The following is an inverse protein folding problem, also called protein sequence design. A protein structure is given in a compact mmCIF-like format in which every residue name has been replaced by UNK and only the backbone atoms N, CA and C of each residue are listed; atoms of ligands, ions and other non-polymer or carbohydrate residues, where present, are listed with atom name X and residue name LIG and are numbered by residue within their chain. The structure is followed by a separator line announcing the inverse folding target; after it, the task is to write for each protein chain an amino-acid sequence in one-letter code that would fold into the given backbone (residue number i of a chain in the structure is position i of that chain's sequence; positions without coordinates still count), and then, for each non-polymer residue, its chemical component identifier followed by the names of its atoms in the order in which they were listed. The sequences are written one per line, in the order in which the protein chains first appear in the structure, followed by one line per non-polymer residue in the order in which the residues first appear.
data_IF_091588207682
#
_entry.id   IF_091588207682
#
_cell.length_a   1.000
_cell.length_b   1.000
_cell.length_c   1.000
_cell.angle_alpha   90.00
_cell.angle_beta   90.00
_cell.angle_gamma   90.00
#
_symmetry.space_group_name_H-M   'P 1'
#
loop_
_entity.id
_entity.type
_entity.pdbx_description
1 polymer ?
#
# COMPACT_ATOMS: atom_id res chain seq x y z
N UNK A 1 14.47 -6.66 -48.17
CA UNK A 1 13.52 -7.37 -47.12
C UNK A 1 12.03 -6.22 -46.70
N UNK A 2 10.99 -7.13 -47.23
CA UNK A 2 9.81 -6.69 -47.65
C UNK A 2 8.83 -7.10 -45.80
N UNK A 3 8.62 -5.73 -45.12
CA UNK A 3 7.68 -6.10 -44.12
C UNK A 3 6.18 -6.12 -44.48
N UNK A 4 5.34 -6.98 -43.49
CA UNK A 4 3.95 -7.18 -44.05
C UNK A 4 3.66 -6.49 -42.84
N UNK A 5 2.78 -5.85 -43.07
CA UNK A 5 1.24 -5.46 -42.17
C UNK A 5 0.17 -6.64 -41.45
N UNK A 6 0.16 -7.07 -40.87
CA UNK A 6 -0.81 -7.37 -40.52
C UNK A 6 -1.83 -6.71 -39.78
N UNK A 7 -3.08 -6.91 -40.42
CA UNK A 7 -4.24 -5.81 -39.87
C UNK A 7 -4.81 -6.57 -38.79
N UNK A 8 -5.45 -5.83 -37.57
CA UNK A 8 -5.83 -5.96 -36.51
C UNK A 8 -6.63 -7.07 -36.39
N UNK A 9 -7.70 -6.73 -37.69
CA UNK A 9 -8.52 -7.79 -38.05
C UNK A 9 -8.34 -9.61 -38.02
N UNK A 10 -7.80 -9.87 -38.42
CA UNK A 10 -7.33 -11.20 -37.88
C UNK A 10 -6.72 -12.02 -36.83
N UNK A 11 -7.08 -11.37 -35.81
CA UNK A 11 -7.15 -11.84 -34.35
C UNK A 11 -7.98 -12.43 -34.09
N UNK A 12 -7.86 -14.02 -33.95
CA UNK A 12 -9.43 -14.93 -33.05
C UNK A 12 -9.73 -14.02 -31.75
N UNK A 13 -10.65 -13.86 -31.85
CA UNK A 13 -11.33 -13.80 -30.67
C UNK A 13 -11.73 -12.19 -30.21
N UNK A 14 -11.87 -11.17 -31.02
CA UNK A 14 -11.95 -9.54 -31.18
C UNK A 14 -13.71 -9.80 -31.72
N UNK A 15 -14.80 -10.02 -30.43
CA UNK A 15 -16.04 -9.83 -30.16
C UNK A 15 -16.72 -11.23 -30.22
N UNK A 16 -16.67 -11.46 -29.17
CA UNK A 16 -17.82 -12.97 -28.85
C UNK A 16 -19.01 -12.24 -28.18
N UNK A 17 -19.83 -12.20 -28.67
CA UNK A 17 -21.44 -11.85 -28.49
C UNK A 17 -21.59 -12.72 -26.81
N UNK A 18 -22.26 -12.50 -25.94
CA UNK A 18 -23.21 -13.53 -25.05
C UNK A 18 -24.33 -14.00 -26.02
N UNK A 19 -24.87 -14.56 -25.45
CA UNK A 19 -26.04 -15.63 -26.07
C UNK A 19 -27.87 -14.56 -26.07
N UNK A 20 -27.29 -13.29 -25.60
CA UNK A 20 -28.25 -12.23 -25.76
C UNK A 20 -28.53 -11.45 -27.07
N UNK A 21 -26.68 -11.31 -28.06
CA UNK A 21 -26.59 -10.90 -29.14
C UNK A 21 -25.33 -9.57 -28.29
N UNK A 22 -25.54 -9.35 -27.09
CA UNK A 22 -24.41 -8.51 -26.69
C UNK A 22 -23.23 -8.21 -26.93
N UNK A 23 -22.14 -7.30 -27.58
CA UNK A 23 -20.89 -7.45 -27.32
C UNK A 23 -20.48 -6.83 -25.72
N UNK A 24 -19.57 -8.06 -25.77
CA UNK A 24 -19.09 -8.03 -24.46
C UNK A 24 -17.47 -6.99 -24.92
N UNK A 25 -17.45 -5.86 -23.57
CA UNK A 25 -16.07 -5.19 -24.43
C UNK A 25 -15.21 -5.55 -23.10
N UNK A 26 -13.85 -6.34 -23.82
CA UNK A 26 -13.19 -7.20 -23.06
C UNK A 26 -12.39 -6.71 -22.46
N UNK A 27 -12.11 -7.50 -20.81
CA UNK A 27 -11.07 -7.12 -20.24
C UNK A 27 -9.30 -6.91 -20.98
N UNK A 28 -8.46 -5.96 -20.40
CA UNK A 28 -7.43 -5.46 -20.67
C UNK A 28 -6.50 -6.93 -20.83
N UNK A 29 -6.04 -7.73 -22.13
CA UNK A 29 -5.05 -8.32 -21.94
C UNK A 29 -3.56 -7.75 -22.21
N UNK A 30 -2.54 -7.88 -20.85
CA UNK A 30 -1.33 -7.39 -21.11
C UNK A 30 -0.59 -8.58 -21.67
N UNK A 31 0.47 -7.77 -22.63
CA UNK A 31 1.34 -8.90 -22.99
C UNK A 31 2.43 -8.51 -22.38
N UNK A 32 3.12 -9.70 -22.02
CA UNK A 32 4.51 -9.66 -22.07
C UNK A 32 5.14 -10.02 -22.99
N UNK A 33 6.22 -9.04 -23.15
CA UNK A 33 6.93 -8.81 -23.98
C UNK A 33 8.12 -9.80 -24.33
N UNK A 34 8.17 -10.73 -23.38
CA UNK A 34 9.39 -11.63 -23.50
C UNK A 34 9.35 -13.02 -23.81
N UNK A 35 8.11 -13.73 -24.20
CA UNK A 35 7.57 -15.06 -24.69
C UNK A 35 7.54 -15.80 -23.47
N UNK A 36 7.86 -15.91 -22.21
CA UNK A 36 7.34 -16.36 -21.36
C UNK A 36 5.94 -16.43 -20.99
N UNK A 37 5.72 -17.67 -20.54
CA UNK A 37 4.32 -18.01 -20.37
C UNK A 37 3.77 -17.24 -19.44
N UNK A 38 2.20 -16.53 -19.86
CA UNK A 38 1.46 -15.64 -19.44
C UNK A 38 1.15 -15.67 -18.06
N UNK A 39 1.72 -14.88 -17.36
CA UNK A 39 1.36 -14.74 -16.30
C UNK A 39 -0.05 -15.33 -16.08
N UNK A 40 -0.61 -15.75 -14.92
CA UNK A 40 -2.00 -16.32 -14.45
C UNK A 40 -2.40 -15.28 -14.48
N UNK A 41 -3.41 -14.90 -15.12
CA UNK A 41 -4.69 -13.95 -15.12
C UNK A 41 -5.04 -13.69 -13.64
N UNK A 42 -4.50 -12.80 -12.67
CA UNK A 42 -4.81 -12.47 -11.96
C UNK A 42 -6.12 -11.71 -11.74
N UNK A 43 -7.59 -11.90 -12.19
CA UNK A 43 -8.48 -11.26 -12.37
C UNK A 43 -9.43 -11.26 -10.81
N UNK A 44 -9.51 -9.18 -11.12
CA UNK A 44 -10.24 -8.87 -9.77
C UNK A 44 -11.16 -9.62 -8.84
N UNK A 45 -12.11 -10.39 -10.08
CA UNK A 45 -12.88 -11.61 -8.88
C UNK A 45 -11.99 -12.24 -8.25
N UNK A 46 -10.51 -12.73 -7.72
CA UNK A 46 -9.84 -13.88 -7.25
C UNK A 46 -9.44 -12.85 -6.17
N UNK A 47 -9.31 -11.48 -5.80
CA UNK A 47 -9.12 -11.04 -5.09
C UNK A 47 -10.67 -10.34 -4.06
N UNK A 48 -11.89 -10.56 -4.65
CA UNK A 48 -13.34 -10.75 -4.14
C UNK A 48 -13.83 -11.48 -2.79
N UNK A 49 -12.96 -12.58 -2.91
CA UNK A 49 -13.91 -13.62 -2.02
C UNK A 49 -13.80 -14.28 -0.70
N UNK A 50 -12.47 -13.03 -0.10
CA UNK A 50 -12.54 -12.98 1.19
C UNK A 50 -12.79 -11.91 2.12
N UNK A 51 -12.98 -11.96 3.86
CA UNK A 51 -13.04 -10.83 4.13
C UNK A 51 -11.28 -10.46 4.32
N UNK A 52 -11.09 -9.49 3.80
CA UNK A 52 -9.43 -9.17 3.65
C UNK A 52 -8.78 -8.15 3.63
N UNK A 53 -8.90 -7.99 5.40
CA UNK A 53 -8.15 -7.09 5.90
C UNK A 53 -6.96 -7.85 6.65
N UNK A 54 -5.58 -6.81 6.55
CA UNK A 54 -4.25 -7.65 6.96
C UNK A 54 -4.76 -7.03 8.56
N UNK A 55 -4.36 -7.93 9.46
CA UNK A 55 -4.13 -7.90 10.54
C UNK A 55 -2.47 -7.75 11.35
N UNK A 56 -1.42 -7.96 10.71
CA UNK A 56 -0.30 -7.48 10.75
C UNK A 56 -0.11 -6.18 10.82
N UNK A 57 -1.18 -5.00 10.05
CA UNK A 57 -1.12 -4.27 10.31
C UNK A 57 -2.26 -3.36 11.70
N UNK A 58 -2.10 -2.16 12.22
CA UNK A 58 -2.73 -1.67 13.45
C UNK A 58 -4.07 -1.29 13.10
N UNK A 59 -4.54 -1.55 13.73
CA UNK A 59 -6.42 -0.90 13.28
C UNK A 59 -6.31 0.56 12.87
N UNK A 60 -6.66 1.07 11.57
CA UNK A 60 -6.22 1.95 10.82
C UNK A 60 -7.05 3.25 11.99
N UNK A 61 -5.88 4.65 11.63
CA UNK A 61 -6.05 5.95 12.46
C UNK A 61 -5.80 6.76 11.39
N UNK A 62 -6.11 6.76 10.08
CA UNK A 62 -5.87 7.61 8.78
C UNK A 62 -7.67 7.97 8.70
N UNK A 63 -7.82 9.25 8.84
CA UNK A 63 -9.32 9.19 7.85
C UNK A 63 -10.05 9.65 6.81
N UNK A 64 -8.95 9.66 5.47
CA UNK A 64 -8.93 10.54 4.39
C UNK A 64 -8.25 9.76 3.63
N UNK A 65 -9.22 8.68 2.98
CA UNK A 65 -9.50 7.76 1.99
C UNK A 65 -8.05 8.22 0.91
N UNK A 66 -8.37 9.44 0.38
CA UNK A 66 -7.71 9.86 -0.84
C UNK A 66 -6.05 10.00 -0.86
N UNK A 67 -6.04 10.38 0.54
CA UNK A 67 -4.26 10.34 1.04
C UNK A 67 -3.96 8.59 1.11
N UNK A 68 -4.32 7.90 1.71
CA UNK A 68 -4.24 6.22 1.80
C UNK A 68 -4.13 6.03 0.61
N UNK A 69 -4.87 6.60 -1.04
CA UNK A 69 -4.51 5.93 -2.10
C UNK A 69 -3.44 6.39 -2.49
N UNK A 70 -3.29 7.88 -2.33
CA UNK A 70 -1.63 8.51 -2.44
C UNK A 70 -0.29 8.12 -2.06
N UNK A 71 -0.35 6.72 -0.92
CA UNK A 71 0.65 6.30 0.08
C UNK A 71 1.27 5.46 -1.27
N UNK A 72 0.14 5.15 -2.08
CA UNK A 72 0.62 3.89 -3.05
C UNK A 72 1.29 4.42 -4.51
N UNK A 73 1.19 5.75 -4.52
CA UNK A 73 2.19 6.54 -5.70
C UNK A 73 3.17 6.56 -4.56
N UNK A 74 2.82 7.31 -3.40
CA UNK A 74 4.33 7.64 -3.29
C UNK A 74 5.49 6.36 -3.08
N UNK A 75 4.77 5.41 -2.79
CA UNK A 75 5.49 4.34 -2.45
C UNK A 75 5.94 3.45 -4.15
N UNK A 76 5.61 3.75 -5.17
CA UNK A 76 5.76 3.51 -6.42
C UNK A 76 6.62 4.09 -6.80
N UNK A 77 6.67 5.62 -6.15
CA UNK A 77 7.90 6.39 -6.56
C UNK A 77 9.20 6.29 -6.01
N UNK A 78 9.14 5.66 -4.66
CA UNK A 78 10.07 4.85 -3.73
C UNK A 78 10.17 6.01 -2.95
N UNK A 79 9.22 6.69 -2.18
CA UNK A 79 8.68 7.51 -1.32
C UNK A 79 8.29 6.58 -0.38
N UNK A 80 9.04 5.63 0.09
CA UNK A 80 8.84 4.53 1.02
C UNK A 80 8.99 4.47 2.02
N UNK A 81 9.72 6.13 2.78
CA UNK A 81 9.62 5.74 4.46
C UNK A 81 8.60 6.64 4.72
N UNK A 82 8.20 6.66 6.30
CA UNK A 82 7.59 7.42 7.27
C UNK A 82 7.22 9.16 6.69
N UNK A 83 8.54 9.57 6.72
CA UNK A 83 8.85 10.90 6.45
C UNK A 83 8.43 11.15 5.24
N UNK A 84 8.44 10.58 3.79
CA UNK A 84 8.74 10.32 2.68
C UNK A 84 7.16 10.62 2.00
N UNK A 85 6.15 9.23 2.85
CA UNK A 85 5.17 9.05 2.69
C UNK A 85 3.94 10.70 3.45
N UNK A 86 4.58 11.21 4.58
CA UNK A 86 4.20 12.08 5.55
C UNK A 86 3.69 13.54 3.95
N UNK A 87 5.48 13.89 3.27
CA UNK A 87 5.48 14.61 2.78
C UNK A 87 4.84 14.80 1.55
N UNK A 88 4.79 13.52 0.70
CA UNK A 88 3.80 13.08 -0.54
C UNK A 88 2.36 13.15 -0.04
N UNK A 89 1.75 13.15 0.84
CA UNK A 89 0.53 12.95 1.04
C UNK A 89 -0.13 14.42 2.00
N UNK A 90 1.41 15.44 1.99
CA UNK A 90 0.99 16.83 1.98
C UNK A 90 0.64 17.16 4.27
N UNK A 91 1.21 16.09 4.63
CA UNK A 91 0.68 16.69 6.25
C UNK A 91 2.25 16.59 7.06
N UNK A 92 2.13 17.14 7.68
CA UNK A 92 3.50 17.96 8.21
C UNK A 92 3.86 16.91 9.78
N UNK A 93 3.21 15.86 10.13
CA UNK A 93 3.61 15.50 11.23
C UNK A 93 4.10 14.04 10.57
N UNK A 94 5.39 13.72 10.82
CA UNK A 94 6.19 12.39 10.35
C UNK A 94 5.18 10.93 10.67
N UNK A 95 4.55 11.15 12.26
CA UNK A 95 4.16 10.26 12.23
C UNK A 95 2.57 9.57 11.40
N UNK A 96 2.24 10.62 11.00
CA UNK A 96 0.89 10.45 9.89
C UNK A 96 1.52 9.94 8.97
N UNK A 97 2.61 9.39 8.33
CA UNK A 97 2.85 9.13 7.11
C UNK A 97 2.81 7.72 7.90
N UNK A 98 3.19 7.43 8.73
CA UNK A 98 3.10 6.24 9.57
C UNK A 98 1.50 5.46 9.71
N UNK A 99 0.85 6.24 10.08
CA UNK A 99 -0.58 6.07 10.16
C UNK A 99 -1.48 5.74 9.07
N UNK A 100 -0.96 6.61 8.02
CA UNK A 100 -1.70 6.70 6.41
C UNK A 100 -0.84 5.29 5.92
N UNK A 101 0.33 4.88 5.73
CA UNK A 101 0.94 3.85 5.24
C UNK A 101 0.56 2.58 6.26
N UNK A 102 0.50 2.49 7.00
CA UNK A 102 -0.61 1.67 7.82
C UNK A 102 -1.80 1.11 7.25
N UNK A 103 -2.55 2.16 7.46
CA UNK A 103 -3.95 2.12 6.85
C UNK A 103 -4.19 1.73 5.49
N UNK A 104 -3.01 1.87 4.65
CA UNK A 104 -2.85 1.04 3.39
C UNK A 104 -2.31 -0.35 3.48
N UNK A 105 -1.46 -0.96 4.35
CA UNK A 105 -1.49 -1.96 4.70
C UNK A 105 -2.65 -2.80 5.04
N UNK A 106 -3.29 -2.49 6.19
CA UNK A 106 -4.64 -2.83 6.40
C UNK A 106 -5.48 -3.30 5.55
N UNK A 107 -5.25 -2.58 4.91
CA UNK A 107 -6.43 -2.63 3.40
C UNK A 107 -5.60 -3.64 2.63
N UNK A 108 -4.49 -4.25 2.22
CA UNK A 108 -3.78 -5.25 2.03
C UNK A 108 -3.08 -4.35 0.26
N UNK A 109 -3.26 -3.07 0.33
CA UNK A 109 -1.97 -2.63 -0.37
C UNK A 109 -0.65 -2.44 -0.43
N UNK A 110 -0.21 -2.25 0.91
CA UNK A 110 1.24 -2.11 0.95
C UNK A 110 1.68 -3.22 2.14
N UNK A 111 2.75 -3.52 2.06
CA UNK A 111 3.69 -4.51 3.25
C UNK A 111 4.73 -3.70 3.33
N UNK A 112 5.36 -4.02 4.70
CA UNK A 112 6.19 -3.40 5.27
C UNK A 112 7.72 -4.32 5.15
N UNK A 113 9.17 -3.57 5.15
CA UNK A 113 10.09 -4.43 5.55
C UNK A 113 11.00 -3.13 6.44
N UNK A 114 11.59 -4.12 7.48
CA UNK A 114 12.92 -3.29 8.19
C UNK A 114 14.22 -3.18 8.03
N UNK A 115 15.21 -2.19 7.86
CA UNK A 115 16.33 -2.59 7.09
C UNK A 115 17.23 -1.79 8.36
N UNK A 116 18.14 -1.80 8.80
CA UNK A 116 18.88 -1.05 9.63
C UNK A 116 18.10 -0.41 10.49
N UNK A 117 16.74 -1.13 11.33
CA UNK A 117 15.91 -0.23 12.06
C UNK A 117 14.85 1.02 11.15
N UNK A 118 15.48 0.74 9.93
CA UNK A 118 14.39 2.00 9.17
C UNK A 118 13.06 0.79 8.64
N UNK A 119 12.12 1.59 8.91
CA UNK A 119 10.87 0.75 8.55
C UNK A 119 10.77 1.64 6.98
N UNK A 120 10.42 0.25 5.94
CA UNK A 120 10.49 1.16 4.49
C UNK A 120 8.84 0.35 4.37
N UNK A 121 8.05 0.60 3.15
CA UNK A 121 6.56 0.06 2.59
C UNK A 121 6.99 -0.41 0.85
N UNK A 122 7.00 -1.49 0.75
CA UNK A 122 6.63 -1.83 -0.69
C UNK A 122 5.18 -2.44 -1.18
N UNK A 123 4.98 -2.16 -2.60
CA UNK A 123 3.28 -2.28 -3.00
C UNK A 123 2.98 -3.83 -2.76
N UNK A 124 1.86 -4.07 -2.58
CA UNK A 124 1.58 -5.44 -2.94
C UNK A 124 0.61 -5.60 -4.50
N UNK A 125 0.85 -6.71 -4.75
CA UNK A 125 -0.09 -7.28 -5.92
C UNK A 125 -1.31 -6.33 -6.39
N UNK A 126 -2.21 -6.06 -5.27
CA UNK A 126 -3.15 -4.58 -5.13
C UNK A 126 -2.70 -3.74 -5.09
N UNK A 127 -2.14 -3.43 -4.40
CA UNK A 127 -1.46 -2.07 -4.38
C UNK A 127 -0.76 -1.75 -6.11
N UNK A 128 0.35 -2.54 -6.62
CA UNK A 128 0.11 -2.05 -8.42
C UNK A 128 -1.05 -2.08 -9.31
N UNK A 129 -2.07 -2.79 -8.88
CA UNK A 129 -3.27 -2.89 -9.35
C UNK A 129 -3.94 -1.29 -9.48
N UNK A 130 -3.73 -0.90 -8.06
CA UNK A 130 -4.45 0.41 -7.59
C UNK A 130 -3.28 1.79 -8.05
N UNK A 131 -2.21 1.02 -8.17
CA UNK A 131 -1.39 2.20 -8.53
C UNK A 131 -1.14 2.41 -10.45
N UNK A 132 -1.65 1.61 -11.28
CA UNK A 132 -1.76 1.54 -12.78
C UNK A 132 -3.45 2.08 -12.93
N UNK A 133 -4.37 1.93 -12.27
CA UNK A 133 -5.87 2.31 -12.23
C UNK A 133 -5.62 3.59 -12.70
N UNK A 134 -7.06 4.10 -12.96
CA UNK A 134 -7.51 5.55 -13.39
C UNK A 134 -7.80 6.33 -12.09
N UNK A 135 -8.68 7.49 -12.29
CA UNK A 135 -8.82 7.82 -10.70
C UNK A 135 -10.20 7.54 -10.35
N UNK A 136 -10.94 6.66 -11.59
CA UNK A 136 -12.18 6.26 -10.90
C UNK A 136 -12.27 4.68 -11.06
N UNK A 137 -11.75 4.19 -11.61
CA UNK A 137 -11.05 3.13 -11.30
C UNK A 137 -10.57 2.53 -10.01
N UNK A 138 -9.39 3.82 -9.44
CA UNK A 138 -9.47 3.87 -7.97
C UNK A 138 -10.27 3.74 -6.57
N UNK A 139 -10.97 4.15 -6.94
CA UNK A 139 -12.18 4.43 -6.14
C UNK A 139 -13.17 3.89 -6.03
N UNK A 140 -13.32 3.23 -7.00
CA UNK A 140 -14.37 2.17 -6.72
C UNK A 140 -13.38 0.56 -6.67
N UNK A 141 -12.37 1.00 -6.63
CA UNK A 141 -11.70 -0.20 -5.99
C UNK A 141 -11.53 0.15 -4.22
N UNK A 142 -11.08 1.37 -4.19
CA UNK A 142 -11.14 1.83 -2.62
C UNK A 142 -12.36 1.43 -1.74
N UNK A 143 -13.68 1.76 -2.56
CA UNK A 143 -14.52 1.54 -1.69
C UNK A 143 -15.32 0.33 -1.84
N UNK A 144 -14.95 -0.75 -2.69
CA UNK A 144 -14.90 -1.90 -2.99
C UNK A 144 -14.17 -2.81 -1.21
N UNK A 145 -12.93 -1.83 -1.01
CA UNK A 145 -12.18 -2.41 -0.31
C UNK A 145 -12.53 -2.55 1.20
N UNK A 146 -12.97 -0.99 1.40
CA UNK A 146 -13.55 -0.18 2.77
C UNK A 146 -15.29 -1.14 3.22
N UNK A 147 -15.73 -1.48 2.11
CA UNK A 147 -17.11 -2.18 2.27
C UNK A 147 -16.73 -3.56 3.14
N UNK A 148 -15.60 -4.47 2.56
CA UNK A 148 -15.45 -5.45 2.93
C UNK A 148 -14.84 -5.22 4.53
N UNK A 149 -14.00 -4.47 4.91
CA UNK A 149 -13.75 -3.95 6.36
C UNK A 149 -15.11 -4.53 7.90
N UNK A 150 -14.62 -5.43 8.41
CA UNK A 150 -15.77 -5.66 9.08
C UNK A 150 -16.14 -4.76 9.86
N UNK A 151 -15.28 -3.73 10.75
CA UNK A 151 -16.21 -2.40 11.76
C UNK A 151 -16.44 -1.44 10.54
N UNK A 152 -16.53 -1.31 9.18
CA UNK A 152 -17.10 -1.32 8.30
C UNK A 152 -18.52 -1.30 8.10
N UNK A 153 -18.32 -2.54 7.73
CA UNK A 153 -20.07 -3.84 7.75
C UNK A 153 -20.62 -3.34 9.27
N UNK A 154 -20.22 -3.20 10.22
CA UNK A 154 -21.12 -3.40 11.75
C UNK A 154 -21.39 -1.59 11.72
N UNK A 155 -20.67 -1.05 11.17
CA UNK A 155 -20.99 0.44 11.20
C UNK A 155 -22.36 0.59 10.34
N UNK A 156 -22.44 0.07 9.02
CA UNK A 156 -23.46 -0.14 8.02
C UNK A 156 -24.52 -0.91 8.72
N UNK A 157 -24.53 -1.89 9.37
CA UNK A 157 -25.11 -2.57 9.83
C UNK A 157 -26.09 -2.10 11.06
N UNK A 158 -25.07 -1.84 11.84
CA UNK A 158 -26.27 -1.12 12.94
C UNK A 158 -25.52 0.34 13.93
N UNK A 159 -24.94 0.85 12.64
CA UNK A 159 -24.11 2.55 12.93
C UNK A 159 -23.10 2.53 14.49
N UNK A 160 -23.21 4.16 14.98
CA UNK A 160 -22.20 4.25 15.85
C UNK A 160 -21.98 2.88 17.29
N UNK A 161 -23.68 2.51 17.95
CA UNK A 161 -23.66 1.61 18.70
C UNK A 161 -22.80 0.62 18.33
N UNK A 162 -22.83 -0.52 16.93
CA UNK A 162 -22.74 -1.31 16.81
C UNK A 162 -21.28 -1.41 16.50
N UNK A 163 -20.68 -0.57 15.80
CA UNK A 163 -19.43 -0.30 16.06
C UNK A 163 -18.55 -0.06 17.07
N UNK A 164 -18.79 0.33 18.12
CA UNK A 164 -18.80 0.73 19.44
C UNK A 164 -18.40 -0.64 20.03
N UNK A 165 -19.31 -1.10 20.05
CA UNK A 165 -19.53 -3.15 20.55
C UNK A 165 -18.65 -3.61 19.46
N UNK A 166 -18.25 -4.14 18.79
CA UNK A 166 -17.09 -4.84 17.56
C UNK A 166 -15.62 -3.96 18.31
N UNK A 167 -15.79 -3.05 18.07
CA UNK A 167 -14.71 -2.57 18.56
C UNK A 167 -13.79 -2.92 20.03
N UNK A 168 -14.72 -2.96 21.24
CA UNK A 168 -14.69 -3.27 22.28
C UNK A 168 -14.29 -4.48 22.22
N UNK A 169 -15.00 -5.54 21.66
CA UNK A 169 -14.61 -6.90 21.62
C UNK A 169 -13.45 -7.19 20.97
N UNK A 170 -12.99 -6.79 19.47
CA UNK A 170 -12.20 -7.00 18.63
C UNK A 170 -11.09 -6.31 18.99
N UNK A 171 -10.84 -5.72 19.75
CA UNK A 171 -10.01 -4.93 20.31
C UNK A 171 -9.49 -4.77 21.23
N UNK A 172 -7.75 -4.26 22.09
CA UNK A 172 -7.75 -4.20 23.56
C UNK A 172 -7.84 -2.63 23.66
N UNK A 173 -8.47 -1.94 22.49
CA UNK A 173 -8.12 -0.02 22.62
C UNK A 173 -9.12 0.47 23.59
N UNK A 174 -9.23 1.57 24.18
CA UNK A 174 -9.95 1.85 25.38
C UNK A 174 -9.76 3.61 24.79
N UNK A 175 -10.84 4.39 25.66
CA UNK A 175 -10.87 5.60 25.38
C UNK A 175 -10.42 6.23 24.66
N UNK A 176 -9.86 7.23 24.84
CA UNK A 176 -9.32 8.61 23.68
C UNK A 176 -9.38 7.90 22.30
N UNK A 177 -8.61 6.49 22.35
CA UNK A 177 -8.03 5.63 21.23
C UNK A 177 -8.78 5.17 20.43
N UNK A 178 -10.00 4.34 20.98
CA UNK A 178 -11.62 3.78 20.56
C UNK A 178 -11.96 4.67 19.76
N UNK A 179 -12.09 5.97 20.41
CA UNK A 179 -13.08 7.22 20.01
C UNK A 179 -12.31 7.71 18.21
N UNK A 180 -10.96 7.84 18.39
CA UNK A 180 -10.28 8.36 17.47
C UNK A 180 -9.91 7.17 16.18
N UNK A 181 -10.20 5.67 17.04
CA UNK A 181 -10.62 5.02 15.61
C UNK A 181 -11.53 4.55 14.92
N UNK A 182 -12.45 4.45 15.96
CA UNK A 182 -14.12 4.45 15.60
C UNK A 182 -14.29 5.77 14.41
N UNK A 183 -13.94 6.93 14.46
CA UNK A 183 -14.06 7.97 13.73
C UNK A 183 -13.12 7.94 12.74
N UNK A 184 -12.20 7.26 12.43
CA UNK A 184 -11.71 6.78 11.24
C UNK A 184 -12.47 6.04 10.04
N UNK A 185 -12.92 4.93 11.24
CA UNK A 185 -14.08 3.90 10.53
C UNK A 185 -15.34 4.55 9.50
N UNK A 186 -15.60 5.41 10.53
CA UNK A 186 -16.93 6.42 9.98
C UNK A 186 -16.92 7.15 8.93
N UNK A 187 -15.33 8.14 8.74
CA UNK A 187 -15.14 8.74 8.17
C UNK A 187 -14.91 7.81 6.66
N UNK A 188 -14.57 6.29 6.60
CA UNK A 188 -14.08 5.65 5.35
C UNK A 188 -15.82 5.11 5.23
N UNK A 189 -16.63 5.05 5.61
CA UNK A 189 -17.98 5.00 5.61
C UNK A 189 -18.30 5.75 4.49
N UNK A 190 -18.61 7.10 5.43
CA UNK A 190 -19.02 8.37 4.86
C UNK A 190 -18.76 8.66 3.42
N UNK A 191 -17.34 8.13 3.07
CA UNK A 191 -16.59 8.87 1.83
C UNK A 191 -16.56 7.74 0.83
N UNK A 192 -16.65 5.92 1.38
CA UNK A 192 -17.00 5.53 0.28
C UNK A 192 -18.87 5.17 -0.10
N UNK A 193 -19.59 6.01 0.81
CA UNK A 193 -20.81 5.98 -0.32
C UNK A 193 -21.20 7.29 -0.77
N UNK A 194 -20.27 8.46 -0.88
CA UNK A 194 -19.72 9.34 -1.69
C UNK A 194 -19.21 9.53 -3.02
N UNK A 195 -19.36 8.45 -3.89
CA UNK A 195 -18.46 7.73 -4.98
C UNK A 195 -18.31 9.22 -6.04
N UNK A 196 -19.00 10.35 -5.95
CA UNK A 196 -18.39 11.36 -6.85
C UNK A 196 -17.32 12.26 -6.33
N UNK A 197 -17.60 12.39 -4.77
CA UNK A 197 -16.71 13.19 -4.04
C UNK A 197 -15.29 12.42 -3.79
N UNK A 198 -15.49 11.27 -3.51
CA UNK A 198 -14.54 10.21 -3.27
C UNK A 198 -13.34 10.48 -4.41
N UNK A 199 -13.93 10.43 -5.72
CA UNK A 199 -13.55 10.53 -6.86
C UNK A 199 -12.45 11.95 -7.34
N UNK A 200 -13.39 13.20 -6.88
CA UNK A 200 -12.52 14.17 -7.23
C UNK A 200 -11.61 14.23 -6.27
N UNK A 201 -11.51 14.55 -4.68
CA UNK A 201 -10.67 14.54 -3.75
C UNK A 201 -9.56 13.44 -4.13
N UNK A 202 -9.86 12.20 -4.30
CA UNK A 202 -8.65 11.57 -5.43
C UNK A 202 -7.52 12.10 -6.29
N UNK A 203 -8.69 12.94 -7.05
CA UNK A 203 -7.80 13.52 -8.34
C UNK A 203 -7.02 14.56 -7.76
N UNK A 204 -7.87 15.53 -6.92
CA UNK A 204 -6.88 16.88 -6.14
C UNK A 204 -5.46 16.37 -5.45
N UNK A 205 -6.18 15.31 -4.75
CA UNK A 205 -4.99 14.67 -4.00
C UNK A 205 -3.63 14.53 -4.75
N UNK A 206 -3.89 13.68 -5.70
CA UNK A 206 -2.89 13.17 -6.22
C UNK A 206 -1.77 14.25 -7.59
N UNK A 207 -2.74 15.42 -7.91
CA UNK A 207 -2.29 16.63 -8.48
C UNK A 207 -1.80 17.24 -7.54
N UNK A 208 -1.94 17.44 -6.36
CA UNK A 208 -1.13 17.92 -5.45
C UNK A 208 0.50 17.16 -4.89
N UNK A 209 -0.03 15.82 -5.07
CA UNK A 209 1.39 14.98 -4.65
C UNK A 209 2.45 15.01 -5.27
N UNK A 210 1.85 14.79 -7.00
CA UNK A 210 2.86 14.81 -7.98
C UNK A 210 3.92 15.79 -7.89
N UNK A 211 3.58 17.20 -7.42
CA UNK A 211 4.86 18.07 -7.01
C UNK A 211 5.95 17.64 -5.89
N UNK A 212 5.29 17.34 -5.38
CA UNK A 212 6.06 16.82 -3.98
C UNK A 212 6.92 15.14 -3.69
N UNK A 213 6.69 14.28 -4.77
CA UNK A 213 7.03 13.08 -4.66
C UNK A 213 8.45 13.04 -4.63
N UNK A 214 8.85 13.57 -5.82
CA UNK A 214 10.30 13.55 -6.28
C UNK A 214 11.27 14.14 -5.25
N UNK A 215 10.82 15.22 -4.12
CA UNK A 215 11.67 15.73 -3.45
C UNK A 215 11.75 14.38 -1.81
N UNK A 216 10.24 14.15 -2.11
CA UNK A 216 10.05 12.86 -0.75
C UNK A 216 11.18 11.95 -1.14
N UNK A 217 10.78 11.23 -2.25
CA UNK A 217 11.52 10.01 -2.89
C UNK A 217 13.16 10.10 -2.78
N UNK A 218 13.64 11.57 -3.07
CA UNK A 218 14.86 11.97 -2.99
C UNK A 218 15.86 11.69 -1.14
N UNK A 219 14.51 12.28 -0.31
CA UNK A 219 14.42 11.70 1.05
C UNK A 219 14.78 10.74 1.36
N UNK A 220 13.69 9.72 1.06
CA UNK A 220 13.55 8.34 1.47
C UNK A 220 14.95 7.87 1.15
N UNK A 221 15.45 7.98 -0.08
CA UNK A 221 16.88 7.32 -0.94
C UNK A 221 17.72 7.47 0.09
N UNK A 222 18.03 9.23 1.01
CA UNK A 222 18.86 9.48 1.57
C UNK A 222 19.15 8.83 2.89
N UNK A 223 17.58 8.63 3.55
CA UNK A 223 17.53 7.74 4.47
C UNK A 223 17.62 6.24 4.73
N UNK A 224 17.49 5.48 3.68
CA UNK A 224 17.77 4.10 2.87
C UNK A 224 19.30 3.88 2.84
N UNK A 225 19.71 5.09 2.30
CA UNK A 225 21.59 4.94 2.62
C UNK A 225 22.19 5.08 3.75
N UNK A 226 21.71 6.14 4.69
CA UNK A 226 22.12 5.80 5.84
C UNK A 226 21.76 4.16 7.15
N UNK A 227 20.26 4.28 6.70
CA UNK A 227 19.78 3.08 7.32
C UNK A 227 20.78 1.60 6.80
N UNK A 228 21.49 1.72 5.89
CA UNK A 228 21.83 0.29 5.49
C UNK A 228 23.63 0.47 5.62
N UNK A 229 23.95 1.44 6.11
CA UNK A 229 25.31 2.21 6.65
C UNK A 229 25.23 1.71 7.96
N UNK A 230 24.45 1.92 8.87
CA UNK A 230 23.87 1.52 10.05
C UNK A 230 23.81 -0.13 10.29
N UNK A 231 23.11 -0.82 9.76
CA UNK A 231 23.06 -1.69 9.22
C UNK A 231 24.46 -2.58 9.08
N UNK A 232 25.11 -2.52 8.65
CA UNK A 232 26.75 -2.99 8.55
C UNK A 232 27.42 -3.29 9.71
N UNK A 233 27.36 -4.70 9.84
CA UNK A 233 28.10 -4.92 10.96
C UNK A 233 29.55 -4.58 11.44
N UNK A 234 29.70 -3.62 12.94
CA UNK A 234 30.81 -3.22 13.77
C UNK A 234 31.85 -4.24 12.83
N UNK A 235 33.02 -2.92 12.72
CA UNK A 235 34.02 -4.14 11.97
C UNK A 235 34.64 -5.01 13.18
N UNK A 236 34.88 -6.06 13.07
CA UNK A 236 35.32 -7.24 13.73
C UNK A 236 36.84 -6.35 14.87
N UNK A 237 36.20 -6.37 16.15
CA UNK A 237 37.46 -5.58 17.35
C UNK A 237 38.71 -6.26 17.23
N UNK A 238 39.77 -5.86 16.81
CA UNK A 238 41.33 -6.64 16.87
C UNK A 238 42.06 -6.36 18.11
N UNK A 239 42.32 -7.23 18.69
CA UNK A 239 43.83 -7.41 19.56
C UNK A 239 44.98 -6.98 18.58
N UNK A 240 45.13 -5.37 19.69
CA UNK A 240 46.11 -5.37 19.33
C UNK A 240 47.63 -5.26 19.20
N UNK A 241 47.82 -6.18 20.31
CA UNK A 241 48.55 -6.70 20.43
C UNK A 241 49.32 -8.32 19.64
N UNK A 242 48.05 -9.13 19.51
CA UNK A 242 48.13 -10.52 18.85
C UNK A 242 47.82 -10.33 17.04
N UNK A 243 46.88 -9.09 16.99
CA UNK A 243 46.50 -9.15 15.91
C UNK A 243 45.21 -10.18 15.46
N UNK A 244 44.57 -10.87 16.23
CA UNK A 244 43.78 -11.73 16.04
C UNK A 244 41.89 -10.89 16.35
N UNK A 245 41.15 -11.46 15.64
CA UNK A 245 40.08 -11.25 15.60
C UNK A 245 39.40 -11.32 17.32
N UNK A 246 38.92 -10.51 18.40
CA UNK A 246 37.90 -10.28 19.79
C UNK A 246 36.72 -11.68 19.22
N UNK A 247 36.95 -12.55 20.43
CA UNK A 247 35.83 -13.10 20.48
C UNK A 247 34.36 -11.79 21.59
N UNK A 248 32.95 -12.04 21.48
CA UNK A 248 32.37 -10.94 22.10
C UNK A 248 32.75 -10.58 23.51
N UNK A 249 33.07 -11.21 24.10
CA UNK A 249 34.13 -10.92 25.64
C UNK A 249 34.84 -9.83 25.70
N UNK A 250 35.96 -9.24 24.60
CA UNK A 250 36.93 -8.63 23.98
C UNK A 250 38.05 -8.76 24.47
N UNK A 251 38.72 -9.77 25.02
CA UNK A 251 39.50 -10.25 25.19
C UNK A 251 39.99 -11.81 24.47
N UNK A 252 41.10 -11.78 23.89
CA UNK A 252 41.84 -12.60 23.07
C UNK A 252 42.30 -13.43 23.69
N UNK A 253 42.43 -15.10 23.50
CA UNK A 253 42.71 -16.16 24.10
C UNK A 253 44.24 -15.96 24.70
N UNK A 254 44.97 -15.22 23.84
CA UNK A 254 46.49 -14.88 24.37
C UNK A 254 46.69 -13.68 25.16
N UNK A 255 45.50 -13.42 25.83
CA UNK A 255 45.17 -12.14 26.87
C UNK A 255 44.83 -12.39 27.55
N UNK A 256 44.18 -13.27 28.18
CA UNK A 256 43.22 -14.18 29.38
C UNK A 256 44.08 -14.75 30.12
#
# INVERSE_FOLDING_TARGET
MTMTATRIKDVQGAGTKDATGRTISGGQFYHSRDGGTAAPAVTLTSFRSQSTVNDSFPFPQANDLEKIVTVVDAVAANADTSAAIADTIGVTAEREGTYYADAAGYLGLVETSNTGGLRTYALTELGEHLQLADTAERADLIRQLVTRVPAVDEYTYRGEAGLAEYMEEETDLTGSTLDRRAATITSWYKAAISGEELTDKIGDQRAGADSRVLAAAARASIARREAAERAEPAPAAVCMEHFVELPVSGICDMCA
#
